data_IF_899885408830
#
_entry.id   IF_899885408830
#
_cell.length_a   1.000
_cell.length_b   1.000
_cell.length_c   1.000
_cell.angle_alpha   90.00
_cell.angle_beta   90.00
_cell.angle_gamma   90.00
#
_symmetry.space_group_name_H-M   'P 1'
#
loop_
_entity.id
_entity.type
_entity.pdbx_description
1 polymer ?
#
# COMPACT_ATOMS: atom_id res chain seq x y z
N UNK A 1 -2.00 18.74 7.67
CA UNK A 1 -2.65 17.37 7.05
C UNK A 1 -0.91 16.38 6.64
N UNK A 2 -1.49 15.23 6.82
CA UNK A 2 -0.21 14.12 6.84
C UNK A 2 -0.50 13.92 5.49
N UNK A 3 0.97 13.67 4.98
CA UNK A 3 1.31 13.62 3.22
C UNK A 3 1.59 11.58 3.71
N UNK A 4 0.45 11.41 2.87
CA UNK A 4 0.56 9.51 3.04
C UNK A 4 0.91 8.72 1.54
N UNK A 5 1.80 8.40 1.69
CA UNK A 5 2.20 7.23 1.08
C UNK A 5 1.47 5.68 1.05
N UNK A 6 1.37 5.25 0.05
CA UNK A 6 0.86 3.54 -0.53
C UNK A 6 1.71 2.94 -0.78
N UNK A 7 2.44 1.70 -0.74
CA UNK A 7 3.03 1.11 -1.21
C UNK A 7 2.34 -0.67 -1.41
N UNK A 8 2.99 -1.37 -2.20
CA UNK A 8 2.33 -2.76 -2.03
C UNK A 8 2.76 -3.22 -3.34
N UNK A 9 1.90 -4.48 -3.54
CA UNK A 9 2.41 -5.54 -4.41
C UNK A 9 1.23 -4.99 -5.64
N UNK A 10 1.85 -5.52 -6.98
CA UNK A 10 0.64 -4.58 -8.22
C UNK A 10 -0.74 -5.85 -7.81
N UNK A 11 -1.80 -5.06 -7.96
CA UNK A 11 -2.87 -5.48 -7.92
C UNK A 11 -3.52 -5.63 -6.12
N UNK A 12 -2.56 -5.30 -5.44
CA UNK A 12 -2.86 -5.08 -4.04
C UNK A 12 -4.31 -4.67 -4.04
N UNK A 13 -4.60 -3.47 -4.63
CA UNK A 13 -5.45 -2.04 -4.65
C UNK A 13 -5.06 -1.32 -4.23
N UNK A 14 -4.11 -0.64 -4.78
CA UNK A 14 -3.08 0.25 -4.19
C UNK A 14 -4.25 1.47 -4.50
N UNK A 15 -4.41 1.70 -5.98
CA UNK A 15 -5.23 2.71 -6.97
C UNK A 15 -6.37 3.01 -5.95
N UNK A 16 -7.27 1.97 -5.86
CA UNK A 16 -8.23 2.10 -5.17
C UNK A 16 -8.63 2.57 -4.01
N UNK A 17 -7.31 2.24 -3.07
CA UNK A 17 -7.25 2.96 -1.81
C UNK A 17 -6.70 4.21 -1.44
N UNK A 18 -5.96 5.08 -2.41
CA UNK A 18 -5.39 6.02 -2.73
C UNK A 18 -6.23 7.04 -3.47
N UNK A 19 -7.23 6.40 -3.81
CA UNK A 19 -8.20 7.20 -4.62
C UNK A 19 -9.67 7.41 -3.86
N UNK A 20 -9.91 6.53 -3.11
CA UNK A 20 -10.72 6.24 -2.10
C UNK A 20 -10.76 7.43 -0.74
N UNK A 21 -9.00 7.06 -0.30
CA UNK A 21 -8.56 8.54 0.52
C UNK A 21 -8.96 9.82 0.23
N UNK A 22 -8.36 10.02 -0.99
CA UNK A 22 -8.70 11.25 -1.91
C UNK A 22 -9.92 12.08 -1.97
N UNK A 23 -10.76 11.46 -2.07
CA UNK A 23 -12.05 11.46 -1.85
C UNK A 23 -12.88 11.71 -0.44
N UNK A 24 -12.36 11.16 0.34
CA UNK A 24 -12.37 11.32 1.92
C UNK A 24 -11.63 12.42 2.51
N UNK A 25 -10.63 13.57 1.89
CA UNK A 25 -10.17 14.58 2.07
C UNK A 25 -8.63 14.33 2.77
N UNK A 26 -7.73 13.37 2.01
CA UNK A 26 -6.48 12.39 2.92
C UNK A 26 -5.51 12.96 1.85
N UNK A 27 -4.73 13.79 1.99
CA UNK A 27 -3.39 13.87 0.79
C UNK A 27 -2.50 12.79 0.84
N UNK A 28 -3.13 12.02 -0.03
CA UNK A 28 -2.44 10.08 -0.30
C UNK A 28 -2.19 10.10 -1.88
N UNK A 29 -1.14 9.39 -1.33
CA UNK A 29 -0.51 9.39 -3.46
C UNK A 29 0.34 7.89 -3.21
N UNK A 30 0.13 7.09 -4.59
CA UNK A 30 0.62 6.00 -4.89
C UNK A 30 2.04 6.14 -4.96
N UNK A 31 2.83 4.74 -4.66
CA UNK A 31 4.00 4.97 -5.14
C UNK A 31 4.84 3.55 -5.72
N UNK A 32 5.29 3.28 -6.70
CA UNK A 32 5.19 2.55 -7.30
C UNK A 32 6.71 1.61 -6.90
N UNK A 33 6.82 1.64 -5.59
CA UNK A 33 7.96 0.56 -5.02
C UNK A 33 7.93 -0.75 -5.75
N UNK A 34 6.98 -1.22 -5.74
CA UNK A 34 7.32 -2.90 -6.73
C UNK A 34 7.87 -3.23 -7.76
N UNK A 35 7.97 -1.86 -8.40
CA UNK A 35 8.83 -1.69 -9.79
C UNK A 35 9.89 -1.17 -9.68
N UNK A 36 10.56 -0.52 -8.65
CA UNK A 36 11.71 -0.12 -8.68
C UNK A 36 12.59 -0.64 -7.84
N UNK A 37 14.30 -0.38 -8.44
CA UNK A 37 15.08 -0.95 -7.91
C UNK A 37 15.47 -0.54 -6.55
N UNK A 38 15.00 0.93 -6.51
CA UNK A 38 15.80 2.25 -5.81
C UNK A 38 14.69 1.86 -4.72
N UNK A 39 16.07 1.16 -2.82
CA UNK A 39 15.23 0.93 -2.25
C UNK A 39 14.44 1.69 -1.04
N UNK A 40 14.70 3.00 -1.34
CA UNK A 40 14.08 3.87 -0.70
C UNK A 40 13.37 4.90 -1.39
N UNK A 41 12.97 4.54 -2.65
CA UNK A 41 11.98 4.81 -3.71
C UNK A 41 10.93 5.63 -3.10
N UNK A 42 10.17 4.87 -1.76
CA UNK A 42 9.01 4.89 -1.37
C UNK A 42 9.34 6.73 -0.12
N UNK A 43 10.17 6.82 -0.40
CA UNK A 43 10.64 8.09 0.85
C UNK A 43 10.85 9.34 0.15
N UNK A 44 11.16 9.52 -1.39
CA UNK A 44 11.27 10.45 -2.44
C UNK A 44 10.73 11.81 -2.22
N UNK A 45 9.41 11.52 -1.39
CA UNK A 45 8.63 12.48 -0.76
C UNK A 45 8.60 12.70 0.35
N UNK A 46 9.00 12.22 1.23
CA UNK A 46 9.23 12.68 2.36
C UNK A 46 7.99 12.17 3.46
N UNK A 47 7.13 11.30 2.96
CA UNK A 47 5.98 11.26 3.41
C UNK A 47 5.95 11.20 5.00
N UNK A 48 4.93 11.68 5.81
CA UNK A 48 4.22 11.65 6.96
C UNK A 48 4.39 9.92 7.47
N UNK A 49 3.27 9.32 6.28
CA UNK A 49 2.73 8.31 7.04
C UNK A 49 3.19 7.23 5.63
N UNK A 50 3.57 6.09 6.16
CA UNK A 50 3.84 4.94 5.09
C UNK A 50 2.69 3.62 5.36
N UNK A 51 1.87 3.70 4.23
CA UNK A 51 1.11 2.61 4.49
C UNK A 51 1.68 1.16 3.59
N UNK A 52 1.76 -0.14 3.85
CA UNK A 52 1.99 -1.34 2.93
C UNK A 52 0.67 -1.99 2.84
N UNK A 53 0.19 -2.25 1.85
CA UNK A 53 -0.79 -3.28 1.70
C UNK A 53 -0.17 -4.38 1.01
N UNK A 54 -0.83 -5.56 1.17
CA UNK A 54 -0.38 -7.00 0.35
C UNK A 54 -1.35 -7.45 -0.08
N UNK A 55 -0.59 -8.65 -0.87
CA UNK A 55 -2.14 -9.85 -1.47
C UNK A 55 -1.09 -10.65 -1.74
N UNK A 56 -2.01 -12.04 -1.73
CA UNK A 56 -1.26 -13.59 -1.91
C UNK A 56 -1.76 -13.21 -3.67
N UNK A 57 -0.44 -13.80 -4.09
CA UNK A 57 -0.77 -14.63 -5.59
C UNK A 57 -2.00 -14.91 -6.20
N UNK A 58 -2.53 -15.83 -4.93
CA UNK A 58 -4.09 -16.59 -5.07
C UNK A 58 -5.37 -15.28 -5.45
N UNK A 59 -4.84 -14.41 -4.14
CA UNK A 59 -6.08 -12.97 -4.38
C UNK A 59 -5.81 -12.26 -5.74
N UNK A 60 -4.52 -12.02 -5.74
CA UNK A 60 -4.32 -11.25 -7.20
C UNK A 60 -5.24 -11.77 -8.38
N UNK A 61 -5.23 -13.09 -8.31
CA UNK A 61 -5.53 -14.11 -9.25
C UNK A 61 -7.26 -13.52 -9.71
N UNK A 62 -7.74 -13.84 -8.10
CA UNK A 62 -9.23 -13.88 -8.17
C UNK A 62 -9.65 -12.28 -8.75
N UNK A 63 -8.86 -11.28 -8.11
CA UNK A 63 -9.04 -9.48 -8.34
C UNK A 63 -8.98 -9.48 -9.85
N UNK A 64 -7.89 -10.55 -10.86
CA UNK A 64 -7.92 -9.54 -11.95
C UNK A 64 -6.60 -10.98 -12.89
N UNK A 65 -7.02 -10.75 -14.20
CA UNK A 65 -6.50 -11.91 -15.10
C UNK A 65 -4.91 -11.15 -15.40
N UNK A 66 -4.06 -12.52 -14.50
CA UNK A 66 -2.48 -11.90 -14.52
C UNK A 66 -1.62 -13.16 -15.50
N UNK A 67 -0.86 -12.96 -16.07
CA UNK A 67 -0.21 -14.07 -16.83
C UNK A 67 1.28 -14.36 -15.87
N UNK A 68 1.73 -13.28 -14.68
CA UNK A 68 2.70 -14.00 -13.93
C UNK A 68 2.33 -14.99 -12.86
N UNK A 69 4.37 -15.77 -12.38
CA UNK A 69 4.18 -16.31 -11.26
C UNK A 69 4.65 -15.82 -9.93
N UNK A 70 4.73 -16.76 -9.25
CA UNK A 70 5.06 -16.29 -8.02
C UNK A 70 6.79 -16.04 -8.31
N UNK A 71 7.02 -16.12 -8.82
CA UNK A 71 8.47 -15.74 -8.45
C UNK A 71 8.84 -13.68 -9.06
N UNK A 72 7.55 -13.40 -10.03
CA UNK A 72 7.50 -11.88 -10.11
C UNK A 72 7.02 -11.31 -8.73
N UNK A 73 5.92 -11.77 -7.74
CA UNK A 73 5.99 -11.55 -6.49
C UNK A 73 6.91 -11.52 -5.26
N UNK A 74 7.58 -12.72 -5.55
CA UNK A 74 8.77 -12.57 -5.17
C UNK A 74 10.02 -11.29 -5.24
N UNK A 75 9.89 -10.98 -6.15
CA UNK A 75 10.45 -9.81 -6.84
C UNK A 75 9.96 -8.65 -6.48
N UNK A 76 8.41 -8.56 -6.82
CA UNK A 76 8.18 -7.07 -5.78
C UNK A 76 8.12 -6.78 -4.45
N UNK A 77 8.08 -8.49 -3.94
CA UNK A 77 8.07 -8.06 -2.30
C UNK A 77 9.68 -7.87 -1.76
N UNK A 78 10.82 -8.30 -2.94
CA UNK A 78 12.28 -7.99 -2.29
C UNK A 78 12.39 -6.29 -2.43
N UNK A 79 12.06 -5.62 -3.81
CA UNK A 79 11.88 -4.52 -3.71
C UNK A 79 10.96 -3.58 -2.84
N UNK A 80 10.04 -4.45 -2.16
CA UNK A 80 9.25 -3.75 -1.22
C UNK A 80 9.90 -3.81 0.28
N UNK A 81 10.91 -5.08 0.34
CA UNK A 81 11.45 -5.07 1.78
C UNK A 81 12.24 -3.51 2.85
N UNK A 82 12.44 -2.37 2.25
CA UNK A 82 12.90 -1.65 3.01
C UNK A 82 11.46 -0.70 3.55
N UNK A 83 10.35 -0.87 2.12
CA UNK A 83 9.23 -0.06 2.77
C UNK A 83 8.81 -0.79 3.73
N UNK A 84 8.46 -2.04 3.60
CA UNK A 84 7.85 -2.90 4.74
C UNK A 84 8.55 -2.72 6.14
N UNK A 85 9.73 -2.48 6.37
CA UNK A 85 10.64 -2.40 7.58
C UNK A 85 10.46 -1.01 8.16
N UNK A 86 9.69 -0.39 7.02
CA UNK A 86 9.47 1.01 7.54
C UNK A 86 8.19 1.69 7.94
N UNK A 87 7.05 0.87 6.85
CA UNK A 87 5.82 0.92 7.10
C UNK A 87 5.30 1.40 8.53
N UNK A 88 4.46 2.24 8.64
CA UNK A 88 3.75 2.42 9.92
C UNK A 88 2.35 1.84 10.04
N UNK A 89 1.83 0.94 8.95
CA UNK A 89 1.00 0.46 8.98
C UNK A 89 0.99 -0.64 7.46
N UNK A 90 0.64 -1.91 7.99
CA UNK A 90 0.65 -2.77 6.97
C UNK A 90 -0.53 -3.98 6.99
N UNK A 91 -1.17 -4.22 6.06
CA UNK A 91 -2.23 -4.48 5.73
C UNK A 91 -2.56 -5.46 5.12
N UNK A 92 -2.80 -6.69 4.96
CA UNK A 92 -2.89 -8.12 4.05
C UNK A 92 -4.29 -8.00 3.69
N UNK A 93 -4.44 -7.45 2.49
CA UNK A 93 -5.84 -7.25 1.58
C UNK A 93 -6.28 -9.04 1.40
N UNK A 94 -6.16 -10.07 1.56
CA UNK A 94 -6.66 -11.29 0.96
C UNK A 94 -8.28 -11.45 1.36
N UNK A 95 -8.18 -10.98 2.70
CA UNK A 95 -9.97 -11.69 3.23
C UNK A 95 -10.66 -9.87 3.55
N UNK A 96 -10.31 -9.20 3.38
CA UNK A 96 -10.67 -7.77 3.18
C UNK A 96 -11.37 -7.12 2.05
N UNK A 97 -12.81 -6.32 2.35
CA UNK A 97 -13.12 -6.22 1.31
C UNK A 97 -12.74 -4.23 1.40
N UNK A 98 -12.87 -3.48 -0.19
CA UNK A 98 -12.28 -2.45 -0.38
C UNK A 98 -12.63 -1.32 0.63
N UNK A 99 -13.55 -1.54 1.22
CA UNK A 99 -14.10 -0.66 2.21
C UNK A 99 -13.95 -0.92 3.65
N UNK A 100 -13.05 -2.30 4.24
CA UNK A 100 -13.01 -2.59 5.61
C UNK A 100 -11.35 -2.07 5.26
N UNK A 101 -10.58 -2.35 4.21
CA UNK A 101 -8.97 -1.99 3.57
C UNK A 101 -9.75 -0.57 4.58
N UNK A 102 -10.44 0.61 3.68
CA UNK A 102 -10.40 1.88 3.89
C UNK A 102 -10.75 2.41 5.16
N UNK A 103 -11.40 1.33 5.90
CA UNK A 103 -12.28 1.84 7.24
C UNK A 103 -10.39 1.80 8.23
N UNK A 104 -9.97 0.89 8.22
CA UNK A 104 -8.63 1.00 8.95
C UNK A 104 -7.53 1.62 8.72
N UNK A 105 -7.25 2.11 7.36
CA UNK A 105 -6.27 3.13 7.02
C UNK A 105 -7.03 4.67 7.44
N UNK A 106 -8.07 4.56 7.72
CA UNK A 106 -8.53 6.27 8.12
C UNK A 106 -8.77 5.85 9.53
N UNK A 107 -8.89 4.74 10.57
CA UNK A 107 -9.04 4.79 11.80
C UNK A 107 -7.41 5.30 11.96
N UNK A 108 -6.77 4.49 11.50
CA UNK A 108 -4.97 4.89 11.46
C UNK A 108 -4.60 5.98 11.60
N UNK A 109 -4.94 6.42 10.46
CA UNK A 109 -4.57 7.95 10.19
C UNK A 109 -4.86 8.87 11.14
N UNK A 110 -6.14 9.15 11.63
CA UNK A 110 -6.62 9.31 12.38
C UNK A 110 -6.00 9.39 13.71
N UNK A 111 -5.77 7.59 14.41
CA UNK A 111 -5.06 7.91 15.43
C UNK A 111 -3.71 8.31 15.69
N UNK A 112 -2.82 8.49 14.46
CA UNK A 112 -1.47 8.91 14.59
C UNK A 112 -1.89 10.61 14.46
N UNK A 113 -2.61 11.14 13.84
CA UNK A 113 -2.88 12.56 13.86
C UNK A 113 -3.65 13.04 14.85
N UNK A 114 -4.08 12.57 15.79
CA UNK A 114 -4.74 12.49 17.27
C UNK A 114 -4.04 12.41 18.11
N UNK A 115 -2.49 11.51 18.37
CA UNK A 115 -1.69 11.41 19.28
C UNK A 115 -0.80 12.61 18.84
N UNK A 116 -0.55 13.96 17.73
CA UNK A 116 0.72 14.55 17.82
C UNK A 116 0.32 16.07 18.64
#
# INVERSE_FOLDING_TARGET
MSLIAVVGVCASGKTTLVTNLKEAGFNAYNVAQEHSCIKKFWNKHHPDILIMIDASLSAIKKRRIVYWDESRLTAQHERLSDAKAHADLYIQTDSLSKEDVLKEVIAFIKKVEDSV
#
